data_IF_937883294223
#
_entry.id   IF_937883294223
#
_cell.length_a   1.000
_cell.length_b   1.000
_cell.length_c   1.000
_cell.angle_alpha   90.00
_cell.angle_beta   90.00
_cell.angle_gamma   90.00
#
_symmetry.space_group_name_H-M   'P 1'
#
loop_
_entity.id
_entity.type
_entity.pdbx_description
1 polymer ?
#
# COMPACT_ATOMS: atom_id res chain seq x y z
N UNK A 1 33.13 26.57 12.34
CA UNK A 1 33.05 25.88 11.03
C UNK A 1 31.88 25.61 10.65
N UNK A 2 31.71 26.55 9.61
CA UNK A 2 30.44 26.48 8.63
C UNK A 2 30.47 24.95 7.49
N UNK A 3 30.17 24.16 7.37
CA UNK A 3 30.48 23.02 6.56
C UNK A 3 29.17 24.01 5.20
N UNK A 4 29.51 23.87 4.07
CA UNK A 4 28.37 24.51 2.93
C UNK A 4 28.46 23.21 2.65
N UNK A 5 26.94 22.90 2.66
CA UNK A 5 26.20 21.41 1.97
C UNK A 5 25.79 21.73 0.30
N UNK A 6 26.33 21.46 -0.50
CA UNK A 6 25.83 21.28 -1.83
C UNK A 6 24.49 20.94 -2.11
N UNK A 7 23.34 21.84 -1.89
CA UNK A 7 21.91 21.18 -1.95
C UNK A 7 21.90 19.92 -3.34
N UNK A 8 22.77 20.37 -4.37
CA UNK A 8 22.53 19.65 -5.60
C UNK A 8 23.19 18.35 -5.60
N UNK A 9 24.03 18.06 -4.55
CA UNK A 9 24.63 16.95 -4.37
C UNK A 9 24.25 15.77 -3.45
N UNK A 10 22.42 16.21 -3.06
CA UNK A 10 22.07 15.44 -1.91
C UNK A 10 21.15 14.38 -3.05
N UNK A 11 21.41 13.29 -2.59
CA UNK A 11 20.83 12.20 -3.35
C UNK A 11 19.58 12.08 -2.70
N UNK A 12 17.88 12.18 -3.21
CA UNK A 12 17.07 11.94 -2.40
C UNK A 12 17.11 10.62 -1.41
N UNK A 13 16.25 10.69 -0.74
CA UNK A 13 16.21 9.11 0.75
C UNK A 13 15.07 8.67 -0.37
N UNK A 14 15.94 7.36 0.21
CA UNK A 14 15.24 6.22 -0.39
C UNK A 14 13.90 5.83 1.21
N UNK A 15 12.70 6.05 0.90
CA UNK A 15 11.53 5.92 1.64
C UNK A 15 11.18 4.00 1.87
N UNK A 16 10.92 3.73 2.90
CA UNK A 16 10.65 1.94 2.94
C UNK A 16 9.33 1.83 3.40
N UNK A 17 8.29 1.15 2.65
CA UNK A 17 6.67 1.50 2.86
C UNK A 17 6.02 -0.12 3.08
N UNK A 18 5.33 -0.28 3.36
CA UNK A 18 4.35 -1.75 3.88
C UNK A 18 3.59 -1.78 2.75
N UNK A 19 3.34 -2.87 1.83
CA UNK A 19 2.35 -2.69 1.42
C UNK A 19 1.23 -4.34 1.72
N UNK A 20 0.44 -3.92 2.51
CA UNK A 20 -0.61 -4.93 2.82
C UNK A 20 -1.16 -5.77 1.99
N UNK A 21 -0.79 -7.42 1.99
CA UNK A 21 -2.11 -8.18 1.31
C UNK A 21 -3.88 -7.86 1.43
N UNK A 22 -4.39 -7.73 0.42
CA UNK A 22 -5.72 -7.21 0.43
C UNK A 22 -6.57 -8.00 0.59
N UNK A 23 -7.56 -7.94 1.95
CA UNK A 23 -8.48 -8.94 2.29
C UNK A 23 -9.59 -8.32 1.78
N UNK A 24 -10.65 -9.05 1.26
CA UNK A 24 -11.60 -8.40 0.56
C UNK A 24 -11.51 -7.52 -0.60
N UNK A 25 -13.06 -6.91 -0.59
CA UNK A 25 -12.96 -5.30 -1.54
C UNK A 25 -12.36 -3.89 -1.02
N UNK A 26 -12.20 -4.07 0.21
CA UNK A 26 -11.87 -2.92 0.27
C UNK A 26 -10.54 -2.59 0.87
N UNK A 27 -9.37 -1.35 -0.08
CA UNK A 27 -8.32 -1.36 -0.01
C UNK A 27 -8.03 -0.79 1.52
N UNK A 28 -7.65 -0.91 2.21
CA UNK A 28 -7.07 -0.56 3.50
C UNK A 28 -5.83 -1.16 3.80
N UNK A 29 -5.04 -0.20 4.51
CA UNK A 29 -3.33 0.07 4.70
C UNK A 29 -3.15 0.80 5.80
N UNK A 30 -1.57 0.85 5.50
CA UNK A 30 -1.30 2.52 5.89
C UNK A 30 -0.67 3.35 4.76
N UNK A 31 -1.59 4.63 5.09
CA UNK A 31 -1.64 5.86 4.21
C UNK A 31 -0.04 6.46 4.08
N UNK A 32 -0.07 6.83 2.95
CA UNK A 32 1.20 7.78 2.60
C UNK A 32 1.12 8.69 2.17
N UNK A 33 1.58 9.83 2.34
CA UNK A 33 1.17 11.44 2.11
C UNK A 33 2.41 11.85 1.42
N UNK A 34 2.26 12.61 0.01
CA UNK A 34 3.10 13.85 -0.18
C UNK A 34 2.54 14.74 -0.77
N UNK A 35 2.86 16.07 -1.01
CA UNK A 35 2.49 17.44 -1.67
C UNK A 35 3.12 17.97 -2.11
N UNK A 36 3.12 19.08 -2.95
CA UNK A 36 3.95 20.60 -2.94
C UNK A 36 2.74 21.69 -2.57
N UNK A 37 2.88 23.23 -2.99
CA UNK A 37 2.38 24.13 -2.57
C UNK A 37 0.96 24.27 -3.14
N UNK A 38 0.47 23.82 -3.93
CA UNK A 38 -1.04 23.51 -4.63
C UNK A 38 -1.60 22.10 -4.95
N UNK A 39 -1.33 21.29 -4.61
CA UNK A 39 -1.54 19.70 -4.55
C UNK A 39 -1.37 18.95 -3.31
N UNK A 40 -2.17 18.50 -2.45
CA UNK A 40 -1.86 17.76 -1.56
C UNK A 40 -2.31 15.96 -2.20
N UNK A 41 -1.37 14.90 -2.19
CA UNK A 41 -1.91 13.60 -2.17
C UNK A 41 -1.85 12.46 -1.25
N UNK A 42 -2.19 11.69 -1.13
CA UNK A 42 -2.07 10.58 -0.47
C UNK A 42 -2.45 9.12 -0.79
N UNK A 43 -1.95 7.87 -0.85
CA UNK A 43 -2.32 6.76 -1.40
C UNK A 43 -1.70 5.46 -0.17
N UNK A 44 -2.87 4.78 -0.87
CA UNK A 44 -3.07 3.20 -0.08
C UNK A 44 -2.52 2.75 -0.97
N UNK A 45 -1.51 1.56 -0.97
CA UNK A 45 -0.88 0.76 -1.45
C UNK A 45 -1.29 -1.09 -0.71
N UNK A 46 -2.06 -1.48 -1.41
CA UNK A 46 -2.31 -2.96 -1.01
C UNK A 46 -2.33 -4.17 -1.84
N UNK A 47 -1.66 -5.55 -2.10
CA UNK A 47 -1.12 -6.38 -2.81
C UNK A 47 -2.41 -7.62 -2.77
N UNK A 48 -2.59 -8.31 -3.97
CA UNK A 48 -3.83 -9.23 -3.70
C UNK A 48 -2.91 -10.56 -4.67
N UNK A 49 -3.26 -12.13 -5.20
CA UNK A 49 -2.58 -12.71 -5.94
C UNK A 49 -2.66 -12.34 -7.60
N UNK A 50 -3.26 -10.99 -7.69
CA UNK A 50 -3.11 -10.38 -9.63
C UNK A 50 -2.63 -8.96 -9.47
N UNK A 51 -2.41 -8.67 -8.36
CA UNK A 51 -1.22 -7.46 -8.78
C UNK A 51 -1.10 -6.70 -7.60
N UNK A 52 -0.52 -5.49 -7.77
CA UNK A 52 -0.74 -4.09 -6.42
C UNK A 52 -2.14 -3.62 -6.62
N UNK A 53 -3.14 -2.90 -6.04
CA UNK A 53 -3.79 -2.17 -5.64
C UNK A 53 -3.56 -0.90 -4.87
N UNK A 54 -3.75 0.28 -5.45
CA UNK A 54 -3.46 1.57 -4.71
C UNK A 54 -4.40 2.45 -4.71
N UNK A 55 -5.34 2.51 -3.75
CA UNK A 55 -5.87 3.54 -3.53
C UNK A 55 -5.42 5.28 -3.29
N UNK A 56 -5.46 5.81 -4.39
CA UNK A 56 -4.38 7.28 -4.16
C UNK A 56 -5.92 8.69 -4.09
N UNK A 57 -5.86 9.42 -3.13
CA UNK A 57 -6.73 10.20 -2.92
C UNK A 57 -5.73 11.76 -3.19
N UNK A 58 -6.63 12.72 -3.89
CA UNK A 58 -5.92 13.86 -4.72
C UNK A 58 -6.86 15.25 -3.79
N UNK A 59 -6.24 16.12 -3.07
CA UNK A 59 -6.83 17.01 -3.12
C UNK A 59 -6.26 18.25 -4.29
N UNK A 60 -7.33 18.57 -4.99
CA UNK A 60 -7.20 19.93 -6.14
C UNK A 60 -8.37 19.78 -6.27
N UNK A 61 -8.44 21.51 -6.04
CA UNK A 61 -9.65 22.05 -5.76
C UNK A 61 -10.47 22.78 -7.98
N UNK A 62 -9.31 22.81 -8.51
CA UNK A 62 -9.60 22.84 -10.26
C UNK A 62 -9.49 21.54 -10.72
N UNK A 63 -9.99 21.99 -12.44
CA UNK A 63 -10.21 21.03 -12.83
C UNK A 63 -9.49 21.19 -13.61
N UNK A 64 -8.72 20.14 -14.30
CA UNK A 64 -7.91 20.39 -15.61
C UNK A 64 -7.59 18.57 -16.64
N UNK A 65 -7.67 18.73 -17.57
CA UNK A 65 -7.61 17.98 -18.60
C UNK A 65 -6.74 17.13 -18.18
N UNK A 66 -5.40 17.57 -18.05
CA UNK A 66 -3.75 16.83 -17.96
C UNK A 66 -3.84 15.99 -16.34
N UNK A 67 -4.79 16.80 -15.75
CA UNK A 67 -4.23 15.93 -13.74
C UNK A 67 -4.86 14.60 -13.93
N UNK A 68 -3.50 13.92 -13.61
CA UNK A 68 -3.54 12.31 -13.67
C UNK A 68 -2.89 11.82 -12.47
N UNK A 69 -2.91 10.62 -12.09
CA UNK A 69 -2.65 9.68 -11.36
C UNK A 69 -1.71 8.68 -11.89
N UNK A 70 -0.22 8.99 -11.76
CA UNK A 70 0.36 7.32 -12.30
C UNK A 70 0.79 6.38 -11.07
N UNK A 71 0.82 5.65 -11.16
CA UNK A 71 1.81 4.34 -9.98
C UNK A 71 2.76 3.87 -11.22
N UNK A 72 4.17 3.69 -10.37
CA UNK A 72 5.22 3.16 -11.25
C UNK A 72 6.04 1.80 -10.42
N UNK A 73 5.85 0.84 -11.05
CA UNK A 73 6.44 -0.44 -10.37
C UNK A 73 8.00 -0.88 -10.71
N UNK A 74 8.97 -1.41 -10.56
CA UNK A 74 9.87 -1.97 -10.45
C UNK A 74 10.04 -3.21 -9.46
N UNK A 75 9.21 -4.56 -10.29
CA UNK A 75 8.86 -5.76 -9.20
C UNK A 75 10.25 -6.28 -9.02
N UNK A 76 11.24 -6.08 -9.84
CA UNK A 76 12.53 -6.75 -8.93
C UNK A 76 13.37 -5.40 -8.22
N UNK A 77 12.89 -4.66 -7.93
CA UNK A 77 13.44 -3.39 -6.76
C UNK A 77 15.10 -3.31 -7.12
N UNK A 78 15.81 -3.44 -8.89
CA UNK A 78 16.54 -3.26 -9.07
C UNK A 78 17.75 -2.40 -8.64
N UNK A 79 16.76 -1.18 -8.29
CA UNK A 79 16.88 0.62 -7.94
C UNK A 79 18.15 0.86 -9.00
N UNK A 80 17.84 1.00 -10.66
CA UNK A 80 18.56 1.19 -11.63
C UNK A 80 18.15 1.70 -12.60
N UNK A 81 18.65 1.68 -13.81
CA UNK A 81 18.02 2.35 -15.28
C UNK A 81 16.72 0.90 -15.63
N UNK A 82 15.85 1.14 -15.84
CA UNK A 82 14.89 -0.05 -15.64
C UNK A 82 13.17 0.69 -16.95
N UNK A 83 12.85 -0.24 -17.48
CA UNK A 83 11.35 0.42 -17.82
C UNK A 83 10.36 -0.30 -17.00
N UNK A 84 9.99 0.99 -15.93
CA UNK A 84 9.08 0.06 -15.09
C UNK A 84 7.98 0.00 -15.64
N UNK A 85 6.69 -1.42 -15.37
CA UNK A 85 5.36 -1.37 -15.19
C UNK A 85 4.74 -0.03 -14.75
N UNK A 86 3.37 0.51 -15.52
CA UNK A 86 2.91 1.92 -14.78
C UNK A 86 1.66 1.70 -15.53
N UNK A 87 1.11 2.13 -14.72
CA UNK A 87 -0.55 2.69 -14.85
C UNK A 87 -1.01 3.91 -14.67
N UNK A 88 -1.50 4.63 -15.79
CA UNK A 88 -2.12 5.78 -15.10
C UNK A 88 -3.64 6.14 -14.92
N UNK A 89 -4.16 6.68 -14.00
CA UNK A 89 -5.44 6.80 -14.56
C UNK A 89 -5.96 8.36 -14.53
N UNK A 90 -6.59 9.13 -15.36
CA UNK A 90 -6.57 10.50 -15.33
C UNK A 90 -7.95 10.58 -14.33
N UNK A 91 -7.95 12.25 -14.11
CA UNK A 91 -9.05 12.50 -13.22
C UNK A 91 -10.24 12.28 -13.77
N UNK A 92 -10.77 12.37 -15.07
CA UNK A 92 -12.15 12.54 -15.91
C UNK A 92 -12.34 10.69 -15.87
N UNK A 93 -11.54 9.74 -15.30
CA UNK A 93 -11.77 8.09 -15.09
C UNK A 93 -11.92 7.96 -13.97
N UNK A 94 -11.24 8.95 -12.45
CA UNK A 94 -11.43 9.04 -11.08
C UNK A 94 -12.65 9.41 -10.76
N UNK A 95 -13.47 8.94 -9.46
CA UNK A 95 -14.28 8.92 -8.27
C UNK A 95 -13.78 10.47 -7.99
N UNK A 96 -15.05 11.30 -8.45
CA UNK A 96 -14.94 12.88 -7.63
C UNK A 96 -15.17 13.03 -6.34
N UNK A 97 -14.79 13.59 -5.91
CA UNK A 97 -14.98 14.03 -4.48
C UNK A 97 -14.84 15.57 -3.59
N UNK A 98 -15.19 15.69 -2.79
CA UNK A 98 -15.16 17.08 -2.39
C UNK A 98 -13.79 17.63 -2.21
N UNK A 99 -13.67 18.93 -2.95
CA UNK A 99 -12.11 18.94 -3.07
C UNK A 99 -11.19 18.51 -3.83
N UNK A 100 -11.87 17.71 -4.58
CA UNK A 100 -10.62 16.57 -5.33
C UNK A 100 -11.14 15.45 -6.16
N UNK A 101 -10.24 14.16 -5.96
CA UNK A 101 -10.85 12.91 -6.94
C UNK A 101 -9.45 11.93 -5.81
N UNK A 102 -10.59 10.66 -6.50
CA UNK A 102 -9.99 9.47 -5.88
C UNK A 102 -9.65 8.16 -7.07
N UNK A 103 -8.34 7.98 -7.27
CA UNK A 103 -8.25 6.91 -8.23
C UNK A 103 -7.92 5.71 -8.07
N UNK A 104 -8.57 4.98 -8.45
CA UNK A 104 -8.27 3.36 -8.03
C UNK A 104 -7.20 2.53 -9.28
N UNK A 105 -5.72 2.37 -8.83
CA UNK A 105 -5.49 2.17 -9.73
C UNK A 105 -4.93 0.39 -9.59
N UNK A 106 -4.87 -0.67 -9.96
CA UNK A 106 -4.49 -1.86 -10.29
C UNK A 106 -3.26 -1.92 -11.23
N UNK A 107 -2.28 -2.56 -10.48
CA UNK A 107 -0.63 -2.75 -11.47
C UNK A 107 -0.88 -4.32 -11.55
N UNK A 108 -1.45 -4.94 -12.50
CA UNK A 108 -1.14 -6.76 -13.10
C UNK A 108 0.62 -7.07 -12.42
N UNK A 109 0.82 -7.72 -12.08
CA UNK A 109 1.91 -8.37 -11.31
C UNK A 109 1.66 -9.90 -11.04
N UNK A 110 2.88 -10.70 -11.50
CA UNK A 110 3.22 -12.20 -11.00
C UNK A 110 4.33 -11.88 -9.61
N UNK A 111 4.13 -13.45 -9.64
CA UNK A 111 5.35 -13.54 -8.34
C UNK A 111 4.96 -12.84 -7.03
N UNK A 112 3.95 -12.39 -6.93
CA UNK A 112 3.76 -11.86 -5.44
C UNK A 112 3.73 -12.83 -4.19
N UNK A 113 4.83 -12.15 -3.29
CA UNK A 113 4.38 -13.28 -2.00
C UNK A 113 4.87 -12.58 -0.93
N UNK A 114 4.52 -12.71 0.57
CA UNK A 114 4.64 -12.33 1.26
C UNK A 114 6.77 -12.00 1.70
N UNK A 115 7.06 -10.62 1.81
CA UNK A 115 8.28 -10.33 2.09
C UNK A 115 8.94 -10.33 0.89
N UNK A 116 8.34 -10.42 -0.58
CA UNK A 116 8.73 -9.37 -1.38
C UNK A 116 8.81 -7.92 -0.87
N UNK A 117 10.06 -7.54 -1.30
CA UNK A 117 10.25 -5.78 -1.98
C UNK A 117 10.47 -5.65 -3.74
N UNK A 118 9.75 -4.34 -3.87
CA UNK A 118 9.31 -4.03 -5.26
C UNK A 118 9.74 -2.63 -4.69
N UNK A 119 10.13 -1.63 -6.40
CA UNK A 119 10.58 -0.73 -6.30
C UNK A 119 9.01 0.01 -6.69
N UNK A 120 8.49 1.37 -5.78
CA UNK A 120 7.28 1.78 -6.02
C UNK A 120 7.67 3.09 -6.07
N UNK A 121 6.87 4.31 -6.95
CA UNK A 121 6.32 5.37 -7.05
C UNK A 121 5.08 5.64 -7.29
N UNK A 122 4.83 6.61 -6.77
CA UNK A 122 3.44 7.61 -7.12
C UNK A 122 3.71 8.96 -7.62
N UNK A 123 2.95 9.35 -8.57
CA UNK A 123 3.48 10.55 -9.46
C UNK A 123 1.56 11.44 -9.68
N UNK A 124 1.34 12.35 -9.37
CA UNK A 124 0.48 13.66 -9.58
C UNK A 124 0.76 14.66 -10.32
N UNK A 125 0.21 14.45 -11.24
CA UNK A 125 0.06 15.33 -12.45
C UNK A 125 -1.09 16.53 -11.95
N UNK A 126 -0.74 17.66 -12.08
CA UNK A 126 -1.91 18.65 -11.59
C UNK A 126 -1.24 19.83 -12.65
N UNK A 127 -2.18 19.91 -13.56
CA UNK A 127 -2.15 20.87 -14.73
C UNK A 127 -0.33 20.21 -15.51
N UNK A 128 0.62 21.21 -15.64
CA UNK A 128 2.10 20.87 -15.94
C UNK A 128 2.83 20.50 -15.05
N UNK A 129 2.39 20.86 -13.30
CA UNK A 129 3.28 20.58 -12.33
C UNK A 129 3.17 18.89 -12.42
N UNK A 130 3.89 18.01 -12.18
CA UNK A 130 4.50 16.53 -11.21
C UNK A 130 4.55 16.81 -9.92
N UNK A 131 3.90 16.14 -9.21
CA UNK A 131 4.45 15.83 -7.38
C UNK A 131 4.10 14.12 -7.75
N UNK A 132 5.08 14.30 -6.89
CA UNK A 132 6.34 12.80 -6.75
C UNK A 132 6.07 12.18 -5.64
N UNK A 133 6.35 11.11 -5.26
CA UNK A 133 5.95 10.54 -3.83
C UNK A 133 7.22 10.49 -2.93
N UNK A 134 8.21 9.64 -3.98
CA UNK A 134 9.94 9.45 -3.88
C UNK A 134 10.52 9.79 -4.84
N UNK A 135 10.74 10.01 -5.84
CA UNK A 135 11.34 10.47 -6.60
C UNK A 135 11.57 11.94 -7.24
N UNK A 136 12.01 12.79 -6.94
CA UNK A 136 12.19 14.05 -6.95
C UNK A 136 12.64 14.45 -8.47
N UNK A 137 13.24 13.41 -9.12
CA UNK A 137 14.25 13.43 -10.36
C UNK A 137 13.76 13.95 -11.76
N UNK A 138 12.16 13.19 -11.71
CA UNK A 138 11.60 13.16 -12.68
C UNK A 138 11.99 12.48 -13.64
N UNK A 139 12.58 11.04 -13.29
CA UNK A 139 13.32 10.11 -14.17
C UNK A 139 12.53 8.71 -13.88
N UNK A 140 11.00 8.73 -13.63
CA UNK A 140 10.53 7.78 -13.30
C UNK A 140 10.06 6.17 -14.24
N UNK A 141 10.00 7.13 -15.56
CA UNK A 141 9.57 6.75 -16.69
C UNK A 141 11.06 5.79 -17.37
N UNK A 142 12.20 5.94 -16.84
CA UNK A 142 13.54 5.55 -17.14
C UNK A 142 14.40 4.34 -16.02
N UNK A 143 14.24 5.09 -14.91
CA UNK A 143 15.09 4.76 -13.58
C UNK A 143 13.96 4.93 -12.42
N UNK A 144 14.58 3.56 -11.63
CA UNK A 144 13.83 3.00 -10.40
C UNK A 144 14.80 3.38 -9.07
N UNK A 145 15.94 4.09 -9.72
CA UNK A 145 16.83 4.51 -8.65
C UNK A 145 16.19 4.91 -7.43
N UNK A 146 15.29 5.58 -7.52
CA UNK A 146 14.81 6.33 -6.65
C UNK A 146 13.29 5.99 -6.18
N UNK A 147 12.79 4.66 -6.25
CA UNK A 147 11.66 4.85 -6.06
C UNK A 147 11.48 4.18 -4.27
N UNK A 148 10.70 3.98 -3.55
CA UNK A 148 10.50 3.72 -2.31
C UNK A 148 10.29 2.40 -2.44
N UNK A 149 10.84 1.46 -1.89
CA UNK A 149 11.23 0.25 -1.32
C UNK A 149 9.69 -0.33 -0.62
N UNK A 150 9.16 -1.05 -1.92
CA UNK A 150 8.00 -1.55 -1.01
C UNK A 150 7.48 -2.86 -0.82
N UNK A 151 7.36 -3.15 0.61
CA UNK A 151 7.65 -4.61 1.24
C UNK A 151 6.26 -5.50 1.42
N UNK A 152 5.80 -6.23 0.63
CA UNK A 152 4.71 -7.26 0.82
C UNK A 152 4.29 -7.73 1.81
N UNK A 153 3.66 -7.32 3.22
CA UNK A 153 3.42 -8.03 3.81
C UNK A 153 1.91 -8.56 4.45
N UNK A 154 1.97 -9.51 4.87
CA UNK A 154 0.60 -10.72 5.08
C UNK A 154 -0.56 -9.47 5.21
N UNK A 155 -1.77 -9.39 4.99
CA UNK A 155 -3.03 -8.64 5.46
C UNK A 155 -3.40 -9.05 6.87
N UNK A 156 -4.05 -7.63 7.72
CA UNK A 156 -4.35 -7.95 8.43
C UNK A 156 -6.07 -8.17 8.61
N UNK A 157 -6.11 -9.25 9.04
CA UNK A 157 -7.29 -9.58 8.92
C UNK A 157 -7.92 -8.89 10.33
N UNK A 158 -9.43 -8.29 9.94
CA UNK A 158 -10.13 -7.50 10.89
C UNK A 158 -10.52 -8.94 12.29
N UNK A 159 -10.13 -8.55 12.80
CA UNK A 159 -10.34 -9.36 13.99
C UNK A 159 -12.12 -8.92 14.33
N UNK A 160 -12.96 -10.38 14.28
CA UNK A 160 -14.34 -9.98 14.22
C UNK A 160 -14.87 -9.37 15.96
N UNK A 161 -15.55 -8.50 16.04
CA UNK A 161 -16.38 -7.89 17.31
C UNK A 161 -17.48 -9.76 17.85
N UNK A 162 -17.57 -10.31 18.80
CA UNK A 162 -18.73 -10.74 19.51
C UNK A 162 -17.72 -11.24 20.93
N UNK A 163 -18.55 -11.62 21.85
CA UNK A 163 -18.57 -12.30 23.23
C UNK A 163 -18.70 -13.83 23.17
N UNK A 164 -17.72 -14.33 23.87
CA UNK A 164 -17.69 -15.68 23.93
C UNK A 164 -17.74 -15.88 26.00
N UNK A 165 -18.37 -17.11 26.30
CA UNK A 165 -18.34 -17.90 27.90
C UNK A 165 -16.63 -18.33 27.83
N UNK A 166 -16.43 -18.50 28.75
CA UNK A 166 -15.11 -19.30 28.89
C UNK A 166 -15.68 -20.75 29.62
N UNK A 167 -16.13 -21.09 28.94
CA UNK A 167 -16.66 -22.46 29.85
C UNK A 167 -15.98 -24.02 29.62
N UNK A 168 -15.28 -23.87 28.41
CA UNK A 168 -14.47 -25.11 27.87
C UNK A 168 -15.33 -26.09 26.86
N UNK A 169 -16.64 -24.87 25.98
CA UNK A 169 -17.55 -25.28 25.06
C UNK A 169 -17.64 -24.13 23.98
N UNK A 170 -17.06 -24.57 22.76
CA UNK A 170 -17.20 -23.87 21.70
C UNK A 170 -18.67 -23.07 21.50
N UNK A 171 -18.58 -21.85 21.18
CA UNK A 171 -19.40 -20.92 21.37
C UNK A 171 -19.62 -20.08 19.86
N UNK A 172 -21.04 -20.35 19.48
CA UNK A 172 -21.12 -20.19 18.25
C UNK A 172 -20.75 -18.79 17.03
N UNK A 173 -20.37 -17.77 17.90
CA UNK A 173 -20.17 -16.86 18.52
C UNK A 173 -18.66 -17.01 17.40
N UNK A 174 -17.69 -18.11 17.65
CA UNK A 174 -16.69 -18.35 17.34
C UNK A 174 -16.62 -18.96 15.13
N UNK A 175 -17.85 -19.38 14.92
CA UNK A 175 -18.10 -19.28 13.08
C UNK A 175 -17.67 -17.88 12.86
N UNK A 176 -17.78 -17.01 13.50
CA UNK A 176 -17.80 -15.75 12.53
C UNK A 176 -16.28 -15.17 12.84
N UNK A 177 -15.80 -15.88 13.27
CA UNK A 177 -14.27 -15.51 13.79
C UNK A 177 -13.41 -16.18 12.60
N UNK A 178 -12.27 -15.17 12.10
CA UNK A 178 -11.30 -16.02 10.95
C UNK A 178 -10.31 -16.71 11.30
N UNK A 179 -10.41 -17.71 10.78
CA UNK A 179 -9.18 -18.50 11.40
C UNK A 179 -7.73 -18.13 10.99
N UNK A 180 -6.71 -17.98 11.52
CA UNK A 180 -5.99 -17.44 11.56
C UNK A 180 -4.41 -18.71 11.75
N UNK A 181 -4.10 -18.97 10.39
CA UNK A 181 -3.16 -20.60 10.37
C UNK A 181 -1.71 -19.90 11.18
N UNK A 182 -1.78 -20.88 12.18
CA UNK A 182 -0.34 -20.86 12.85
C UNK A 182 0.82 -21.69 11.94
N UNK A 183 1.71 -21.15 11.75
CA UNK A 183 3.35 -21.98 10.95
C UNK A 183 3.67 -22.03 12.16
N UNK A 184 3.70 -23.72 12.52
CA UNK A 184 4.63 -24.18 13.52
C UNK A 184 5.52 -24.95 12.96
N UNK A 185 7.20 -24.61 13.09
CA UNK A 185 8.38 -25.15 12.26
C UNK A 185 8.46 -25.99 13.71
N UNK A 186 7.76 -27.09 13.64
CA UNK A 186 8.24 -28.59 14.31
C UNK A 186 8.12 -29.41 12.87
N UNK A 187 8.92 -30.69 13.09
CA UNK A 187 9.75 -31.75 12.33
C UNK A 187 8.58 -32.80 11.95
N UNK A 188 7.18 -32.35 12.37
CA UNK A 188 6.02 -33.21 12.29
C UNK A 188 5.36 -31.96 11.45
N UNK A 189 4.35 -32.59 10.35
CA UNK A 189 3.12 -31.99 9.60
C UNK A 189 2.02 -31.59 10.86
N UNK A 190 2.18 -30.67 11.58
CA UNK A 190 0.80 -30.16 12.27
C UNK A 190 0.58 -28.89 11.75
N UNK A 191 -0.83 -28.59 11.75
CA UNK A 191 -1.23 -27.62 11.14
C UNK A 191 -2.44 -27.62 12.04
N UNK A 192 -2.38 -25.95 12.76
CA UNK A 192 -3.01 -25.53 13.31
C UNK A 192 -3.66 -24.21 13.05
N UNK A 193 -4.82 -24.11 13.71
CA UNK A 193 -5.65 -22.54 13.24
C UNK A 193 -5.80 -21.81 14.87
N UNK A 194 -5.45 -20.79 14.88
CA UNK A 194 -5.89 -19.93 15.83
C UNK A 194 -7.07 -19.31 15.43
N UNK A 195 -8.91 -18.89 16.58
CA UNK A 195 -9.18 -17.90 15.87
C UNK A 195 -9.47 -16.57 17.00
N UNK A 196 -9.64 -15.49 16.77
CA UNK A 196 -9.96 -14.46 17.89
C UNK A 196 -10.56 -13.76 17.69
N UNK A 197 -11.14 -12.90 18.98
CA UNK A 197 -12.65 -12.44 18.76
C UNK A 197 -12.11 -11.43 19.99
N UNK A 198 -13.04 -10.08 20.14
CA UNK A 198 -12.80 -9.01 21.19
C UNK A 198 -14.25 -8.64 21.68
N UNK A 199 -14.23 -7.98 22.34
CA UNK A 199 -15.40 -7.01 22.92
C UNK A 199 -14.82 -5.69 23.59
N UNK A 200 -15.85 -4.79 23.99
CA UNK A 200 -15.43 -3.78 24.66
C UNK A 200 -14.45 -3.96 26.17
N UNK A 201 -13.87 -5.36 26.48
CA UNK A 201 -13.41 -5.75 27.69
C UNK A 201 -12.50 -6.77 27.04
N UNK A 202 -12.65 -7.44 26.64
CA UNK A 202 -11.60 -8.51 26.25
C UNK A 202 -11.50 -8.77 24.53
N UNK A 203 -9.90 -9.87 24.90
CA UNK A 203 -9.31 -10.03 23.57
C UNK A 203 -9.54 -11.85 24.06
N UNK A 204 -10.37 -12.20 23.28
CA UNK A 204 -10.89 -13.99 22.79
C UNK A 204 -9.51 -14.78 21.95
N UNK A 205 -9.04 -16.08 22.31
CA UNK A 205 -8.18 -16.76 21.34
C UNK A 205 -8.33 -17.90 21.73
N UNK A 206 -8.71 -19.00 20.91
CA UNK A 206 -9.40 -19.87 20.54
C UNK A 206 -8.23 -20.91 19.92
N UNK A 207 -7.75 -21.75 19.79
CA UNK A 207 -6.48 -22.58 19.23
C UNK A 207 -7.07 -24.24 19.35
#
# INVERSE_FOLDING_TARGET
YWAYVDATKLEPSIQDIVVAEQKGDTISGTEYSFSDDDTQAAFIPTWDKDGLNVLVSVKDATIDDTDAVTVYVDETNSAGDVTPVKRTVKRSEAQAVDGGYRATIKVPMTDLKVAKTIGMDVKVMNKDKAVNFNDLTGKQETSSKYYAKATLKPGIERVTKGTVKIDGEADSAWDKAVAIPLTINLKASVTADAKVLWDDENLYVYA
#
